data_IF_191363241290
#
_entry.id   IF_191363241290
#
_cell.length_a   1.000
_cell.length_b   1.000
_cell.length_c   1.000
_cell.angle_alpha   90.00
_cell.angle_beta   90.00
_cell.angle_gamma   90.00
#
_symmetry.space_group_name_H-M   'P 1'
#
loop_
_entity.id
_entity.type
_entity.pdbx_description
1 polymer ?
#
# COMPACT_ATOMS: atom_id res chain seq x y z
N UNK A 1 -21.55 3.04 8.68
CA UNK A 1 -22.62 2.06 7.95
C UNK A 1 -21.82 0.69 7.90
N UNK A 2 -22.42 -0.53 8.34
CA UNK A 2 -21.80 -1.94 8.76
C UNK A 2 -21.29 -2.54 7.56
N UNK A 3 -20.89 -2.82 6.76
CA UNK A 3 -20.64 -3.42 5.30
C UNK A 3 -20.44 -5.02 5.86
N UNK A 4 -21.00 -5.97 5.62
CA UNK A 4 -21.03 -7.09 5.73
C UNK A 4 -19.64 -7.74 5.35
N UNK A 5 -19.49 -8.77 5.73
CA UNK A 5 -17.47 -9.20 5.81
C UNK A 5 -17.99 -10.08 4.19
N UNK A 6 -18.56 -10.85 3.98
CA UNK A 6 -18.90 -11.05 2.56
C UNK A 6 -18.39 -10.55 1.56
N UNK A 7 -19.25 -9.37 1.63
CA UNK A 7 -19.70 -8.02 0.80
C UNK A 7 -18.33 -7.46 0.11
N UNK A 8 -17.79 -7.12 1.74
CA UNK A 8 -15.88 -6.80 1.46
C UNK A 8 -15.13 -7.74 0.67
N UNK A 9 -15.00 -8.89 0.73
CA UNK A 9 -13.91 -9.63 -0.23
C UNK A 9 -14.16 -9.56 -1.80
N UNK A 10 -14.96 -9.57 -2.34
CA UNK A 10 -15.37 -9.48 -3.32
C UNK A 10 -15.26 -7.86 -4.14
N UNK A 11 -15.58 -6.87 -3.46
CA UNK A 11 -15.71 -5.26 -3.37
C UNK A 11 -13.88 -5.60 -3.45
N UNK A 12 -13.04 -6.20 -2.82
CA UNK A 12 -11.94 -5.74 -2.02
C UNK A 12 -11.32 -6.50 -3.54
N UNK A 13 -11.52 -7.59 -4.43
CA UNK A 13 -10.91 -8.27 -5.68
C UNK A 13 -11.45 -6.51 -6.90
N UNK A 14 -12.67 -6.35 -7.01
CA UNK A 14 -13.00 -5.11 -7.93
C UNK A 14 -12.25 -3.88 -7.76
N UNK A 15 -12.08 -3.77 -6.43
CA UNK A 15 -11.67 -2.50 -5.98
C UNK A 15 -9.68 -2.15 -6.40
N UNK A 16 -8.94 -3.01 -6.68
CA UNK A 16 -8.20 -3.51 -7.17
C UNK A 16 -7.99 -3.02 -8.62
N UNK A 17 -9.37 -3.35 -9.09
CA UNK A 17 -9.07 -3.20 -10.68
C UNK A 17 -9.92 -2.07 -11.28
N UNK A 18 -10.44 -1.04 -10.43
CA UNK A 18 -11.18 0.18 -10.43
C UNK A 18 -10.57 1.02 -9.93
N UNK A 19 -9.74 1.22 -9.48
CA UNK A 19 -8.50 2.01 -8.90
C UNK A 19 -9.56 3.14 -7.81
N UNK A 20 -10.07 2.13 -6.53
CA UNK A 20 -10.75 2.75 -5.58
C UNK A 20 -9.41 2.30 -4.34
N UNK A 21 -8.74 1.77 -4.43
CA UNK A 21 -6.93 1.68 -3.77
C UNK A 21 -6.59 2.72 -3.94
N UNK A 22 -6.08 3.64 -2.90
CA UNK A 22 -5.03 4.16 -2.94
C UNK A 22 -3.92 3.87 -2.04
N UNK A 23 -2.95 4.71 -2.76
CA UNK A 23 -1.52 5.21 -1.96
C UNK A 23 -1.28 6.20 -1.61
N UNK A 24 -1.40 6.60 0.02
CA UNK A 24 -0.97 7.94 0.73
C UNK A 24 0.14 7.76 1.41
N UNK A 25 0.91 8.94 1.08
CA UNK A 25 2.41 9.18 2.08
C UNK A 25 2.02 9.34 3.49
N UNK A 26 2.72 9.06 4.15
CA UNK A 26 2.70 9.62 5.84
C UNK A 26 4.05 10.39 6.01
N UNK A 27 4.54 11.66 6.27
CA UNK A 27 5.85 12.00 6.46
C UNK A 27 6.36 11.66 7.80
N UNK A 28 7.70 11.04 7.80
CA UNK A 28 8.33 10.66 8.82
C UNK A 28 9.73 11.92 9.13
N UNK A 29 9.75 12.57 10.25
CA UNK A 29 10.43 13.63 10.47
C UNK A 29 11.47 13.54 11.72
N UNK A 30 12.51 13.88 11.62
CA UNK A 30 13.57 14.16 12.40
C UNK A 30 13.26 15.49 13.37
N UNK A 31 13.16 14.51 14.77
CA UNK A 31 12.40 15.49 15.42
C UNK A 31 13.63 16.93 15.72
N UNK A 32 15.11 16.53 15.33
CA UNK A 32 16.40 17.31 16.25
C UNK A 32 16.14 18.63 15.10
N UNK A 33 16.38 17.87 13.49
CA UNK A 33 16.16 18.84 12.58
C UNK A 33 15.16 19.12 11.71
N UNK A 34 13.95 18.96 12.20
CA UNK A 34 12.71 19.12 11.24
C UNK A 34 12.79 18.59 9.82
N UNK A 35 13.62 17.77 9.07
CA UNK A 35 13.68 17.45 7.80
C UNK A 35 13.27 15.89 8.27
N UNK A 36 12.05 16.03 6.83
CA UNK A 36 11.79 15.13 6.10
C UNK A 36 12.56 13.41 5.93
N UNK A 37 13.09 12.73 6.73
CA UNK A 37 13.64 11.89 6.70
C UNK A 37 13.16 10.23 6.27
N UNK A 38 11.67 10.30 5.71
CA UNK A 38 11.49 8.99 5.32
C UNK A 38 9.46 9.30 5.31
N UNK A 39 9.09 8.52 4.22
CA UNK A 39 7.76 8.20 3.68
C UNK A 39 6.69 7.19 4.30
N UNK A 40 6.15 6.92 4.90
CA UNK A 40 5.34 5.57 5.13
C UNK A 40 4.47 5.61 4.06
N UNK A 41 4.03 4.93 3.10
CA UNK A 41 3.06 4.23 1.95
C UNK A 41 1.88 3.43 2.87
N UNK A 42 0.82 4.53 3.07
CA UNK A 42 -0.63 3.68 3.44
C UNK A 42 -1.91 3.73 2.33
N UNK A 43 -2.27 2.48 2.91
CA UNK A 43 -3.45 1.92 1.59
C UNK A 43 -4.25 2.39 2.45
N UNK A 44 -5.18 3.13 1.16
CA UNK A 44 -6.84 3.88 1.93
C UNK A 44 -7.78 3.10 0.77
N UNK A 45 -8.79 3.08 1.26
CA UNK A 45 -9.67 2.29 0.16
C UNK A 45 -11.09 3.12 0.56
N UNK A 46 -11.54 4.02 -1.08
CA UNK A 46 -12.31 4.61 -1.20
C UNK A 46 -13.34 3.73 -1.98
N UNK A 47 -13.95 3.05 -1.58
CA UNK A 47 -15.36 2.58 -2.07
C UNK A 47 -16.36 3.32 -2.87
N UNK A 48 -16.91 2.99 -3.82
CA UNK A 48 -17.56 3.63 -4.85
C UNK A 48 -19.08 4.27 -3.83
N UNK A 49 -19.91 3.05 -3.20
CA UNK A 49 -20.74 2.90 -2.55
C UNK A 49 -20.78 3.65 -1.15
N UNK A 50 -19.61 3.34 -0.28
CA UNK A 50 -19.82 3.57 1.02
C UNK A 50 -19.00 3.92 1.32
N UNK A 51 -18.00 4.52 0.67
CA UNK A 51 -17.23 6.01 1.06
C UNK A 51 -15.77 5.19 1.42
N UNK A 52 -14.98 5.80 2.79
CA UNK A 52 -13.88 5.58 3.04
C UNK A 52 -14.02 4.20 3.70
N UNK A 53 -13.68 3.47 3.31
CA UNK A 53 -13.10 2.22 4.13
C UNK A 53 -12.19 1.67 5.04
N UNK A 54 -11.97 1.68 6.38
CA UNK A 54 -10.87 1.67 6.93
C UNK A 54 -9.90 0.73 7.07
N UNK A 55 -8.61 1.08 7.04
CA UNK A 55 -7.63 0.02 6.82
C UNK A 55 -7.60 -1.21 7.39
N UNK A 56 -8.01 -0.81 9.17
CA UNK A 56 -8.07 -2.11 10.00
C UNK A 56 -8.91 -3.06 9.41
N UNK A 57 -10.16 -2.45 9.10
CA UNK A 57 -11.49 -3.33 8.51
C UNK A 57 -11.20 -4.34 6.94
N UNK A 58 -10.53 -3.64 5.88
CA UNK A 58 -10.14 -4.28 5.07
C UNK A 58 -9.01 -4.83 5.02
N UNK A 59 -8.12 -4.73 5.71
CA UNK A 59 -6.79 -5.76 5.40
C UNK A 59 -7.40 -7.41 6.24
N UNK A 60 -7.81 -6.92 7.35
CA UNK A 60 -8.62 -8.07 8.69
C UNK A 60 -9.41 -8.95 7.25
N UNK A 61 -9.50 -8.19 6.57
CA UNK A 61 -10.91 -9.48 5.09
C UNK A 61 -9.64 -10.22 4.61
N UNK A 62 -8.40 -8.57 3.95
CA UNK A 62 -7.47 -9.16 2.48
C UNK A 62 -6.95 -10.55 3.35
N UNK A 63 -6.53 -10.53 4.74
CA UNK A 63 -5.67 -11.41 5.59
C UNK A 63 -6.54 -12.78 5.76
N UNK A 64 -7.56 -12.40 6.35
CA UNK A 64 -8.67 -13.96 6.16
C UNK A 64 -8.77 -14.48 5.13
N UNK A 65 -8.47 -13.76 4.05
CA UNK A 65 -9.06 -14.45 2.45
C UNK A 65 -7.69 -14.97 1.43
N UNK A 66 -6.87 -14.55 2.17
CA UNK A 66 -5.22 -14.86 1.53
C UNK A 66 -4.70 -13.61 0.64
N UNK A 67 -5.55 -12.07 0.53
CA UNK A 67 -5.15 -11.54 -0.68
C UNK A 67 -3.95 -10.58 -0.11
N UNK A 68 -2.99 -10.58 0.35
CA UNK A 68 -1.76 -9.87 1.02
C UNK A 68 -0.92 -9.84 0.05
N UNK A 69 -0.55 -10.96 -0.83
CA UNK A 69 -0.15 -11.30 -1.53
C UNK A 69 -0.30 -10.05 -3.07
N UNK A 70 -1.30 -9.76 -3.33
CA UNK A 70 -1.74 -9.35 -4.00
C UNK A 70 -2.02 -7.81 -3.58
N UNK A 71 -2.73 -7.73 -2.86
CA UNK A 71 -2.13 -6.21 -2.09
C UNK A 71 -1.33 -5.21 -2.19
N UNK A 72 -0.30 -5.93 -1.73
CA UNK A 72 1.49 -5.81 -1.33
C UNK A 72 2.11 -5.39 -2.65
N UNK A 73 1.92 -6.39 -3.34
CA UNK A 73 1.96 -6.22 -5.43
C UNK A 73 1.66 -4.86 -5.82
N UNK A 74 0.16 -4.82 -5.50
CA UNK A 74 -0.41 -3.85 -6.18
C UNK A 74 0.43 -2.31 -5.34
N UNK A 75 0.45 -2.55 -3.97
CA UNK A 75 1.01 -1.04 -3.05
C UNK A 75 2.76 -0.79 -3.98
N UNK A 76 3.19 -1.76 -4.04
CA UNK A 76 4.77 -1.97 -4.70
C UNK A 76 5.20 -1.04 -5.43
N UNK A 77 3.91 -1.48 -6.65
CA UNK A 77 4.18 -1.06 -7.78
C UNK A 77 3.23 0.52 -8.20
N UNK A 78 2.43 0.77 -7.38
CA UNK A 78 1.77 2.05 -7.29
C UNK A 78 3.36 2.71 -6.53
N UNK A 79 4.14 2.77 -5.76
CA UNK A 79 5.21 3.83 -5.14
C UNK A 79 6.09 3.26 -6.36
N UNK A 80 6.61 2.21 -6.64
CA UNK A 80 7.69 2.65 -7.54
C UNK A 80 7.41 3.67 -9.10
N UNK A 81 6.29 3.50 -9.43
CA UNK A 81 6.04 4.38 -10.04
C UNK A 81 5.61 6.02 -9.46
N UNK A 82 5.26 6.21 -8.61
CA UNK A 82 5.62 7.38 -7.55
C UNK A 82 6.86 7.81 -7.55
N UNK A 83 7.71 6.86 -7.03
CA UNK A 83 9.54 7.66 -7.14
C UNK A 83 10.06 7.62 -8.22
N UNK A 84 9.66 6.72 -9.60
CA UNK A 84 9.93 7.48 -11.18
C UNK A 84 9.17 8.50 -11.00
N UNK A 85 7.89 9.18 -11.11
CA UNK A 85 7.50 9.95 -11.09
C UNK A 85 8.34 11.58 -9.79
N UNK A 86 8.50 11.18 -9.08
CA UNK A 86 8.78 12.16 -8.17
C UNK A 86 10.94 12.22 -8.98
N UNK A 87 11.46 11.25 -8.74
CA UNK A 87 12.73 10.93 -9.91
C UNK A 87 13.08 12.66 -10.65
N UNK A 88 12.11 12.74 -11.44
CA UNK A 88 11.37 13.82 -12.61
C UNK A 88 12.20 15.40 -11.42
N UNK A 89 11.47 15.09 -10.71
CA UNK A 89 11.24 16.74 -9.72
C UNK A 89 11.38 17.01 -9.23
N UNK A 90 12.13 16.37 -7.91
CA UNK A 90 12.75 16.05 -6.76
C UNK A 90 14.25 16.06 -7.30
N UNK A 91 15.16 16.65 -5.97
CA UNK A 91 16.80 16.41 -6.12
C UNK A 91 17.05 15.10 -5.51
N UNK A 92 16.09 14.92 -4.39
CA UNK A 92 16.22 13.72 -3.38
C UNK A 92 14.76 12.98 -2.81
N UNK A 93 14.74 11.76 -3.15
CA UNK A 93 13.46 11.39 -2.54
C UNK A 93 13.60 10.74 -1.31
N UNK A 94 13.01 11.09 -0.09
CA UNK A 94 13.05 10.40 1.00
C UNK A 94 13.26 8.68 1.21
N UNK A 95 13.51 8.15 1.94
CA UNK A 95 12.86 6.61 1.81
C UNK A 95 11.60 6.46 1.94
N UNK A 96 11.05 5.35 1.00
CA UNK A 96 9.70 4.69 1.50
C UNK A 96 9.53 3.78 1.98
N UNK A 97 8.80 3.32 3.01
CA UNK A 97 8.67 2.19 4.21
C UNK A 97 7.12 1.83 3.56
N UNK A 98 6.90 0.50 3.07
CA UNK A 98 5.80 -0.13 2.92
C UNK A 98 5.63 -1.33 3.57
N UNK A 99 4.71 -1.46 4.40
CA UNK A 99 4.12 -2.49 5.29
C UNK A 99 3.47 -3.58 4.78
N UNK A 100 3.87 -4.61 4.92
CA UNK A 100 4.01 -6.25 4.15
C UNK A 100 3.41 -6.70 5.82
N UNK A 101 2.55 -8.19 5.19
CA UNK A 101 2.24 -9.01 6.05
C UNK A 101 3.30 -9.85 6.68
N UNK A 102 2.75 -10.19 7.84
CA UNK A 102 4.03 -11.29 8.57
C UNK A 102 3.79 -12.38 7.92
N UNK A 103 3.13 -12.66 6.61
CA UNK A 103 2.86 -14.10 5.82
C UNK A 103 3.88 -14.00 4.58
N UNK A 104 4.12 -12.68 4.71
CA UNK A 104 5.37 -12.19 3.65
C UNK A 104 6.64 -12.32 3.69
N UNK A 105 6.90 -12.12 5.35
CA UNK A 105 8.00 -11.88 6.09
C UNK A 105 8.97 -13.19 5.75
N UNK A 106 10.35 -13.29 4.90
CA UNK A 106 11.05 -14.41 4.68
C UNK A 106 10.54 -15.23 3.46
N UNK A 107 9.37 -14.68 2.77
CA UNK A 107 8.38 -15.71 1.33
C UNK A 107 9.96 -14.81 0.18
N UNK A 108 10.99 -15.36 -0.09
CA UNK A 108 12.02 -15.16 -1.02
C UNK A 108 10.82 -14.70 -2.41
N UNK A 109 10.63 -15.89 -2.34
CA UNK A 109 9.61 -15.64 -4.21
C UNK A 109 8.94 -14.18 -4.48
N UNK A 110 7.98 -13.78 -3.35
CA UNK A 110 7.19 -12.59 -2.96
C UNK A 110 8.25 -11.39 -3.27
N UNK A 111 8.92 -11.11 -3.09
CA UNK A 111 10.42 -10.37 -3.27
C UNK A 111 10.98 -10.63 -4.74
N UNK A 112 11.03 -11.72 -4.96
CA UNK A 112 12.17 -11.83 -6.49
C UNK A 112 11.06 -11.14 -7.55
N UNK A 113 9.76 -11.57 -7.28
CA UNK A 113 8.84 -10.85 -8.46
C UNK A 113 8.43 -9.54 -8.51
N UNK A 114 8.38 -9.04 -7.15
CA UNK A 114 8.44 -7.92 -7.06
C UNK A 114 9.66 -6.55 -7.17
N UNK A 115 10.81 -6.85 -6.86
CA UNK A 115 12.00 -6.41 -6.65
C UNK A 115 12.59 -6.40 -8.12
N UNK A 116 12.08 -5.08 -8.59
CA UNK A 116 12.85 -5.13 -10.12
C UNK A 116 14.02 -3.82 -9.67
N UNK A 117 14.06 -3.49 -8.96
CA UNK A 117 14.71 -2.10 -7.84
C UNK A 117 16.00 -2.56 -8.07
N UNK A 118 16.76 -2.07 -8.57
CA UNK A 118 17.93 -1.91 -8.93
C UNK A 118 18.68 -1.03 -7.83
N UNK A 119 19.73 -1.69 -7.42
CA UNK A 119 20.50 -0.60 -6.46
C UNK A 119 21.40 0.32 -6.79
#
# INVERSE_FOLDING_TARGET
>A
MIVPYSDLKCSLDTALLNSELKVYYQPQINLQTGEIVGLEALLRWNHKQNGYISPATFIKVAEHHLMMDEISSYVLNVVCDDIQTWNAHVPAIPRIYINISASQFGNKSFFETNCSITT
#
